data_IF_808739533620
#
_entry.id   IF_808739533620
#
_cell.length_a   1.000
_cell.length_b   1.000
_cell.length_c   1.000
_cell.angle_alpha   90.00
_cell.angle_beta   90.00
_cell.angle_gamma   90.00
#
_symmetry.space_group_name_H-M   'P 1'
#
loop_
_entity.id
_entity.type
_entity.pdbx_description
1 polymer ?
#
# COMPACT_ATOMS: atom_id res chain seq x y z
N UNK A 1 -21.70 -20.50 -4.21
CA UNK A 1 -22.15 -20.25 -5.09
C UNK A 1 -21.77 -20.30 -5.40
N UNK A 2 -21.69 -20.31 -5.67
CA UNK A 2 -21.16 -19.62 -5.83
C UNK A 2 -20.60 -19.33 -5.67
N UNK A 3 -20.27 -20.09 -6.61
CA UNK A 3 -19.76 -19.22 -6.29
C UNK A 3 -19.59 -19.33 -6.69
N UNK A 4 -19.09 -19.60 -7.40
CA UNK A 4 -18.87 -18.88 -7.17
C UNK A 4 -18.04 -18.51 -8.16
N UNK A 5 -17.72 -18.43 -8.23
CA UNK A 5 -17.97 -18.48 -8.52
C UNK A 5 -17.57 -17.62 -9.34
N UNK A 6 -17.74 -17.52 -9.98
CA UNK A 6 -17.63 -16.75 -10.06
C UNK A 6 -17.39 -16.03 -11.11
N UNK A 7 -17.77 -16.72 -11.35
CA UNK A 7 -17.28 -16.15 -11.74
C UNK A 7 -16.85 -14.91 -11.95
N UNK A 8 -17.58 -14.75 -12.65
CA UNK A 8 -17.03 -14.04 -12.72
C UNK A 8 -17.32 -13.35 -12.38
N UNK A 9 -17.22 -13.24 -13.30
CA UNK A 9 -17.31 -12.52 -13.41
C UNK A 9 -16.66 -11.55 -12.58
N UNK A 10 -17.63 -10.96 -12.76
CA UNK A 10 -17.50 -10.45 -11.99
C UNK A 10 -17.58 -10.92 -11.16
N UNK A 11 -17.00 -10.80 -10.33
CA UNK A 11 -16.88 -11.48 -9.43
C UNK A 11 -17.33 -11.03 -8.09
N UNK A 12 -17.47 -11.16 -6.96
CA UNK A 12 -17.23 -10.78 -5.42
C UNK A 12 -16.33 -10.95 -5.36
N UNK A 13 -15.61 -9.62 -4.68
CA UNK A 13 -14.56 -9.35 -4.02
C UNK A 13 -14.97 -9.66 -2.49
N UNK A 14 -14.08 -10.77 -1.73
CA UNK A 14 -13.94 -10.62 -0.39
C UNK A 14 -13.46 -9.89 0.65
N UNK A 15 -12.83 -9.59 1.78
CA UNK A 15 -12.17 -8.93 2.84
C UNK A 15 -11.12 -10.07 2.65
N UNK A 16 -11.18 -11.04 2.34
CA UNK A 16 -9.87 -11.75 2.71
C UNK A 16 -9.14 -11.02 1.25
N UNK A 17 -9.91 -11.24 -0.01
CA UNK A 17 -9.15 -10.81 -1.23
C UNK A 17 -8.40 -9.32 -0.93
N UNK A 18 -8.98 -8.64 -0.23
CA UNK A 18 -8.54 -6.92 0.23
C UNK A 18 -7.34 -7.12 0.62
N UNK A 19 -7.24 -8.34 1.77
CA UNK A 19 -6.28 -8.45 2.86
C UNK A 19 -5.24 -9.16 2.23
N UNK A 20 -5.25 -9.52 1.13
CA UNK A 20 -4.53 -10.28 0.49
C UNK A 20 -3.21 -9.80 0.25
N UNK A 21 -4.17 -8.29 -0.69
CA UNK A 21 -2.90 -7.38 -0.87
C UNK A 21 -3.36 -6.26 0.40
N UNK A 22 -3.38 -5.86 0.90
CA UNK A 22 -3.12 -4.66 2.12
C UNK A 22 -2.63 -5.30 3.55
N UNK A 23 -2.92 -6.35 3.67
CA UNK A 23 -3.31 -7.22 5.22
C UNK A 23 -1.66 -6.60 5.78
N UNK A 24 -1.17 -6.44 5.01
CA UNK A 24 0.19 -7.23 5.72
C UNK A 24 0.71 -6.18 6.48
N UNK A 25 1.70 -6.42 7.35
CA UNK A 25 2.00 -5.05 8.48
C UNK A 25 1.95 -3.65 8.01
N UNK A 26 3.17 -3.98 6.70
CA UNK A 26 3.62 -2.79 6.52
C UNK A 26 2.93 -2.04 5.10
N UNK A 27 1.79 -2.61 4.51
CA UNK A 27 1.48 -2.42 3.14
C UNK A 27 0.73 -0.95 3.89
N UNK A 28 -0.30 -0.71 4.60
CA UNK A 28 -1.21 0.41 5.14
C UNK A 28 -0.31 1.36 5.32
N UNK A 29 0.64 1.63 6.40
CA UNK A 29 2.10 2.58 6.76
C UNK A 29 2.56 3.04 5.54
N UNK A 30 2.65 2.52 4.23
CA UNK A 30 4.04 2.70 3.10
C UNK A 30 2.27 3.62 2.72
N UNK A 31 1.50 3.04 2.55
CA UNK A 31 0.22 3.88 1.64
C UNK A 31 -0.14 4.77 2.19
N UNK A 32 -0.15 4.94 3.42
CA UNK A 32 -0.86 6.05 4.49
C UNK A 32 0.25 7.36 4.07
N UNK A 33 1.80 7.21 4.13
CA UNK A 33 2.80 8.24 3.97
C UNK A 33 2.70 8.86 2.48
N UNK A 34 3.04 7.50 1.82
CA UNK A 34 2.47 8.31 0.47
C UNK A 34 1.47 9.02 -0.01
N UNK A 35 0.62 8.95 0.57
CA UNK A 35 -0.41 9.57 0.49
C UNK A 35 -0.27 11.08 0.18
N UNK A 36 0.63 12.03 0.88
CA UNK A 36 1.17 12.83 1.46
C UNK A 36 1.90 12.85 0.28
N UNK A 37 2.44 12.54 -1.13
CA UNK A 37 3.06 13.08 -1.39
C UNK A 37 4.24 12.06 -2.06
N UNK A 38 4.96 12.47 -3.63
CA UNK A 38 5.83 11.24 -3.71
C UNK A 38 7.22 11.25 -3.29
N UNK A 39 7.54 9.79 -2.63
CA UNK A 39 8.63 10.08 -1.66
C UNK A 39 9.05 9.26 -2.36
N UNK A 40 11.14 9.14 -1.65
CA UNK A 40 12.32 8.28 -2.66
C UNK A 40 11.95 7.14 -1.25
N UNK A 41 13.15 6.16 -2.05
CA UNK A 41 12.92 4.75 -1.09
C UNK A 41 13.33 5.23 0.65
N UNK A 42 14.42 5.96 0.40
CA UNK A 42 14.97 6.46 2.04
C UNK A 42 14.47 7.30 2.82
N UNK A 43 13.19 7.86 2.07
CA UNK A 43 12.79 8.74 3.13
C UNK A 43 11.34 8.00 3.56
N UNK A 44 11.04 6.90 2.78
CA UNK A 44 10.13 5.77 3.07
C UNK A 44 10.44 5.43 4.37
N UNK A 45 11.88 4.51 4.44
CA UNK A 45 11.92 3.58 5.34
C UNK A 45 12.15 4.59 6.66
N UNK A 46 13.22 5.84 6.48
CA UNK A 46 13.29 7.08 7.53
C UNK A 46 11.52 7.32 8.19
N UNK A 47 10.68 6.62 7.54
CA UNK A 47 8.85 7.35 8.10
C UNK A 47 8.61 6.15 8.74
N UNK A 48 8.83 4.86 8.67
CA UNK A 48 8.45 4.03 9.17
C UNK A 48 9.08 3.16 10.22
N UNK A 49 8.73 3.58 11.31
CA UNK A 49 9.93 3.07 12.29
C UNK A 49 9.50 1.45 12.79
N UNK A 50 10.57 0.68 12.67
CA UNK A 50 10.83 -0.68 12.70
C UNK A 50 10.71 -1.45 11.45
N UNK A 51 10.48 -1.08 10.42
CA UNK A 51 10.91 -1.59 9.00
C UNK A 51 12.62 -1.55 8.90
N UNK A 52 12.65 -2.53 7.84
CA UNK A 52 14.01 -3.09 7.63
C UNK A 52 14.12 -2.83 6.09
N UNK A 53 15.03 -2.39 5.54
CA UNK A 53 15.47 -2.57 4.18
C UNK A 53 14.68 -3.65 3.24
N UNK A 54 15.44 -4.85 3.98
CA UNK A 54 14.41 -6.06 3.01
C UNK A 54 12.90 -5.76 2.77
N UNK A 55 12.00 -5.62 3.92
CA UNK A 55 10.55 -5.84 4.18
C UNK A 55 10.34 -4.87 3.40
N UNK A 56 11.12 -3.07 2.94
CA UNK A 56 10.57 -2.09 2.49
C UNK A 56 10.23 -2.46 0.99
N UNK A 57 11.44 -3.45 0.48
CA UNK A 57 11.65 -3.82 -0.91
C UNK A 57 10.94 -5.11 -1.19
N UNK A 58 10.35 -5.62 -0.31
CA UNK A 58 9.96 -6.66 -0.81
C UNK A 58 8.47 -6.38 -0.53
N UNK A 59 7.78 -5.42 0.36
CA UNK A 59 6.55 -4.51 0.15
C UNK A 59 6.45 -3.76 -0.90
N UNK A 60 7.11 -3.05 -1.14
CA UNK A 60 7.29 -2.03 -2.28
C UNK A 60 6.74 -2.61 -3.50
N UNK A 61 7.41 -3.95 -3.62
CA UNK A 61 7.20 -5.01 -4.74
C UNK A 61 5.78 -5.01 -4.90
N UNK A 62 5.52 -5.74 -3.73
CA UNK A 62 3.93 -6.15 -4.24
C UNK A 62 2.83 -5.20 -3.85
N UNK A 63 2.59 -4.05 -3.30
CA UNK A 63 2.34 -2.77 -3.64
C UNK A 63 2.03 -2.25 -5.49
N UNK A 64 3.47 -2.25 -6.05
CA UNK A 64 3.64 -1.96 -7.26
C UNK A 64 3.12 -3.26 -7.84
N UNK A 65 3.10 -4.56 -7.62
CA UNK A 65 2.38 -5.72 -8.42
C UNK A 65 0.85 -5.58 -8.71
N UNK A 66 0.82 -5.40 -7.54
CA UNK A 66 -0.62 -4.74 -7.19
C UNK A 66 -1.60 -3.63 -7.83
N UNK A 67 -0.68 -2.71 -8.52
CA UNK A 67 -0.92 -1.60 -8.93
C UNK A 67 -1.11 -0.47 -8.33
N UNK A 68 -1.12 -0.56 -6.83
CA UNK A 68 -1.37 0.90 -6.13
C UNK A 68 0.13 1.44 -6.20
N UNK A 69 1.33 1.16 -6.24
CA UNK A 69 1.97 2.02 -5.92
C UNK A 69 2.70 1.97 -7.32
N UNK A 70 3.42 3.40 -8.10
CA UNK A 70 3.98 3.41 -9.03
C UNK A 70 5.31 3.78 -8.68
N UNK A 71 6.12 3.50 -9.39
CA UNK A 71 7.67 3.61 -9.46
C UNK A 71 8.13 3.97 -10.48
N UNK A 72 9.34 5.24 -10.33
CA UNK A 72 9.72 5.61 -11.22
C UNK A 72 10.67 6.26 -10.92
N UNK A 73 11.98 5.34 -12.23
CA UNK A 73 13.32 5.66 -12.32
C UNK A 73 13.37 6.82 -13.01
N UNK A 74 14.64 7.64 -12.58
CA UNK A 74 15.38 9.17 -13.44
C UNK A 74 16.50 8.53 -13.61
N UNK A 75 17.07 8.85 -14.66
CA UNK A 75 18.35 8.34 -15.32
C UNK A 75 18.69 9.46 -14.75
N UNK A 76 19.49 10.12 -13.93
CA UNK A 76 20.39 10.90 -13.28
C UNK A 76 21.06 10.71 -12.69
N UNK A 77 22.32 11.22 -12.37
CA UNK A 77 23.79 11.10 -11.75
C UNK A 77 23.64 11.52 -10.70
N UNK A 78 23.60 11.12 -9.20
CA UNK A 78 23.39 9.46 -9.03
C UNK A 78 21.99 9.06 -9.73
N UNK A 79 21.57 7.76 -9.85
CA UNK A 79 19.95 7.66 -10.27
C UNK A 79 18.93 7.56 -8.71
N UNK A 80 17.54 8.33 -9.55
CA UNK A 80 16.86 8.50 -8.75
C UNK A 80 15.05 7.77 -8.94
N UNK A 81 14.83 6.76 -7.78
CA UNK A 81 13.92 5.90 -7.57
C UNK A 81 12.98 7.03 -6.82
N UNK A 82 11.55 7.17 -7.05
CA UNK A 82 10.70 7.67 -6.53
C UNK A 82 9.42 6.76 -6.68
N UNK A 83 8.31 6.94 -5.19
CA UNK A 83 7.12 6.15 -5.17
C UNK A 83 6.18 6.79 -4.84
N UNK A 84 5.14 6.93 -5.52
CA UNK A 84 3.95 7.64 -5.49
C UNK A 84 3.14 6.64 -5.65
N UNK A 85 1.58 7.03 -5.41
CA UNK A 85 0.24 6.32 -4.92
C UNK A 85 -0.30 6.65 -6.71
N UNK A 86 -0.92 5.54 -7.24
CA UNK A 86 -1.47 5.17 -8.60
C UNK A 86 -3.40 5.93 -8.20
N UNK A 87 -3.77 6.12 -9.05
CA UNK A 87 -5.35 6.52 -8.65
C UNK A 87 -5.58 5.30 -7.88
N UNK A 88 -5.59 4.10 -8.07
CA UNK A 88 -6.12 2.96 -7.55
C UNK A 88 -5.43 2.96 -6.47
N UNK A 89 -4.45 3.20 -5.84
CA UNK A 89 -3.76 2.97 -4.47
C UNK A 89 -4.47 4.16 -3.34
N UNK A 90 -4.72 5.41 -4.32
CA UNK A 90 -5.35 6.79 -3.65
C UNK A 90 -7.03 6.23 -3.40
N UNK A 91 -7.59 5.74 -4.11
CA UNK A 91 -8.96 4.99 -3.66
C UNK A 91 -8.85 4.65 -2.36
N UNK A 92 -7.88 3.53 -1.76
CA UNK A 92 -7.51 3.24 -0.59
C UNK A 92 -7.42 3.98 0.24
N UNK A 93 -7.56 5.49 0.30
CA UNK A 93 -7.54 6.45 1.10
C UNK A 93 -8.32 6.68 2.47
N UNK A 94 -9.59 6.95 1.51
CA UNK A 94 -10.79 6.98 2.24
C UNK A 94 -11.25 5.73 3.56
N UNK A 95 -10.73 4.53 3.03
CA UNK A 95 -11.19 3.09 3.82
C UNK A 95 -9.74 3.43 5.00
N UNK A 96 -9.07 3.38 4.15
CA UNK A 96 -7.41 3.39 5.72
C UNK A 96 -7.79 5.02 6.82
N UNK A 97 -8.41 5.68 6.01
CA UNK A 97 -8.26 7.02 6.81
C UNK A 97 -9.43 6.50 7.61
N UNK A 98 -10.57 5.84 7.62
CA UNK A 98 -11.66 5.58 8.12
C UNK A 98 -11.09 4.32 9.55
N UNK A 99 -10.38 3.35 9.18
CA UNK A 99 -9.40 2.68 9.64
C UNK A 99 -8.61 2.88 10.94
N UNK A 100 -8.24 3.83 10.39
CA UNK A 100 -7.26 5.14 11.57
C UNK A 100 -8.16 5.62 12.30
N UNK A 101 -8.81 6.35 12.09
CA UNK A 101 -9.87 6.96 13.64
C UNK A 101 -10.60 5.74 14.12
N UNK A 102 -10.80 4.60 13.53
CA UNK A 102 -11.22 3.45 14.53
C UNK A 102 -10.02 2.60 15.77
N UNK A 103 -9.18 2.88 14.53
CA UNK A 103 -7.69 2.57 15.70
C UNK A 103 -7.65 3.42 17.21
N UNK A 104 -7.91 5.20 16.56
CA UNK A 104 -7.76 6.17 17.66
C UNK A 104 -8.40 6.07 18.93
N UNK A 105 -9.83 5.25 18.18
CA UNK A 105 -10.85 5.27 19.35
C UNK A 105 -10.94 4.17 20.23
N UNK A 106 -10.58 2.50 19.74
CA UNK A 106 -10.86 1.46 19.81
C UNK A 106 -9.51 0.88 20.39
N UNK A 107 -8.69 0.78 19.20
CA UNK A 107 -7.75 0.25 19.05
C UNK A 107 -6.53 -0.12 20.42
N UNK A 108 -6.33 1.24 21.27
CA UNK A 108 -5.70 1.63 22.21
C UNK A 108 -5.59 1.57 23.87
N UNK A 109 -4.97 0.93 24.22
CA UNK A 109 -5.48 0.59 25.52
C UNK A 109 -4.12 1.04 26.37
#
# INVERSE_FOLDING_TARGET
MAIKKNTSAQQSCSIKDVLDVIGGKWAMPIIYILSKGTLRFTDIERSIEGINTRMLVKELKNLEVNGIVLRVVYATIPPKVEYSLTPKGKALMPSIKALHRWGQTYARV
#
